data_IF_726356440530
#
_entry.id   IF_726356440530
#
_cell.length_a   1.000
_cell.length_b   1.000
_cell.length_c   1.000
_cell.angle_alpha   90.00
_cell.angle_beta   90.00
_cell.angle_gamma   90.00
#
_symmetry.space_group_name_H-M   'P 1'
#
loop_
_entity.id
_entity.type
_entity.pdbx_description
1 polymer ?
#
# COMPACT_ATOMS: atom_id res chain seq x y z
N UNK A 1 -15.00 1.41 33.60
CA UNK A 1 -16.14 2.35 33.75
C UNK A 1 -15.62 3.25 32.89
N UNK A 2 -16.08 4.19 31.71
CA UNK A 2 -16.24 5.26 31.05
C UNK A 2 -15.94 6.27 31.96
N UNK A 3 -14.63 7.39 31.35
CA UNK A 3 -14.25 8.65 31.66
C UNK A 3 -15.95 9.79 31.93
N UNK A 4 -15.34 10.11 33.03
CA UNK A 4 -16.69 11.39 33.27
C UNK A 4 -16.98 12.21 32.04
N UNK A 5 -17.72 12.91 32.03
CA UNK A 5 -18.17 14.17 31.54
C UNK A 5 -17.17 15.32 30.94
N UNK A 6 -16.67 15.28 32.00
CA UNK A 6 -16.05 16.77 31.57
C UNK A 6 -14.52 16.37 31.18
N UNK A 7 -14.19 14.82 31.87
CA UNK A 7 -13.06 14.25 30.98
C UNK A 7 -12.76 14.30 29.75
N UNK A 8 -13.98 13.42 28.84
CA UNK A 8 -14.21 13.35 28.14
C UNK A 8 -14.34 15.28 26.80
N UNK A 9 -14.78 15.59 27.29
CA UNK A 9 -14.79 16.86 26.95
C UNK A 9 -13.63 17.69 26.75
N UNK A 10 -13.06 17.31 27.85
CA UNK A 10 -11.04 18.20 27.65
C UNK A 10 -10.76 17.61 26.91
N UNK A 11 -10.72 15.48 26.79
CA UNK A 11 -10.22 14.96 25.74
C UNK A 11 -10.71 16.00 24.07
N UNK A 12 -11.85 15.62 24.25
CA UNK A 12 -12.66 16.01 22.87
C UNK A 12 -12.01 17.48 22.03
N UNK A 13 -11.89 18.37 23.01
CA UNK A 13 -11.49 19.89 22.65
C UNK A 13 -10.31 19.83 22.38
N UNK A 14 -9.11 18.94 23.12
CA UNK A 14 -7.90 18.86 22.86
C UNK A 14 -7.98 18.28 21.14
N UNK A 15 -8.35 17.17 21.17
CA UNK A 15 -7.98 16.44 19.85
C UNK A 15 -8.76 17.30 18.67
N UNK A 16 -9.83 17.63 18.81
CA UNK A 16 -10.43 18.35 17.56
C UNK A 16 -9.51 19.94 17.41
N UNK A 17 -8.65 20.65 17.87
CA UNK A 17 -7.63 21.91 17.74
C UNK A 17 -6.68 20.53 16.92
N UNK A 18 -6.93 19.90 16.44
CA UNK A 18 -5.61 18.89 15.74
C UNK A 18 -6.50 18.21 14.42
N UNK A 19 -7.58 18.34 14.14
CA UNK A 19 -8.45 17.21 13.35
C UNK A 19 -9.10 18.57 12.78
N UNK A 20 -9.39 17.85 10.97
CA UNK A 20 -10.04 18.50 10.20
C UNK A 20 -11.71 17.78 11.11
N UNK A 21 -12.38 18.67 10.05
CA UNK A 21 -13.98 18.20 10.28
C UNK A 21 -14.25 17.06 8.78
N UNK A 22 -15.16 16.44 9.41
CA UNK A 22 -15.82 14.72 9.08
C UNK A 22 -15.83 15.35 7.43
N UNK A 23 -16.58 16.36 7.24
CA UNK A 23 -17.06 17.21 5.65
C UNK A 23 -15.02 16.46 4.69
N UNK A 24 -14.30 17.20 5.24
CA UNK A 24 -12.79 17.56 4.53
C UNK A 24 -12.30 15.88 4.36
N UNK A 25 -12.51 15.47 6.03
CA UNK A 25 -11.87 13.62 5.56
C UNK A 25 -12.66 13.00 4.33
N UNK A 26 -13.88 13.05 4.34
CA UNK A 26 -14.71 12.71 3.06
C UNK A 26 -14.65 12.95 1.84
N UNK A 27 -14.12 14.28 2.16
CA UNK A 27 -13.32 15.18 0.83
C UNK A 27 -12.13 14.90 0.08
N UNK A 28 -11.28 14.54 1.23
CA UNK A 28 -9.75 14.30 1.00
C UNK A 28 -9.99 13.13 -0.24
N UNK A 29 -10.72 12.27 -0.05
CA UNK A 29 -10.48 10.80 -0.83
C UNK A 29 -11.78 10.94 -1.90
N UNK A 30 -12.03 12.02 -2.50
CA UNK A 30 -13.01 12.34 -3.69
C UNK A 30 -13.11 11.48 -5.14
N UNK A 31 -11.27 11.53 -5.26
CA UNK A 31 -10.29 10.74 -6.67
C UNK A 31 -11.32 9.23 -6.50
N UNK A 32 -11.48 8.22 -5.46
CA UNK A 32 -11.61 7.31 -5.17
C UNK A 32 -12.81 6.90 -5.70
N UNK A 33 -13.75 5.85 -6.54
CA UNK A 33 -14.73 5.48 -7.22
C UNK A 33 -15.10 4.85 -6.10
N UNK A 34 -14.94 4.19 -6.04
CA UNK A 34 -15.53 3.28 -4.53
C UNK A 34 -16.07 4.07 -3.04
N UNK A 35 -17.56 3.98 -3.78
CA UNK A 35 -18.04 4.34 -2.07
C UNK A 35 -17.46 3.81 -0.56
N UNK A 36 -17.62 3.09 -0.44
CA UNK A 36 -16.97 2.36 1.07
C UNK A 36 -16.26 1.94 1.16
N UNK A 37 -14.98 2.06 0.03
CA UNK A 37 -13.37 2.53 0.67
C UNK A 37 -13.28 3.83 0.61
N UNK A 38 -13.28 5.05 0.17
CA UNK A 38 -13.59 6.18 0.49
C UNK A 38 -14.12 6.46 1.52
N UNK A 39 -15.08 6.22 2.45
CA UNK A 39 -15.90 6.24 3.54
C UNK A 39 -14.62 5.31 4.42
N UNK A 40 -14.06 4.34 4.29
CA UNK A 40 -13.57 3.74 5.23
C UNK A 40 -11.88 4.44 5.27
N UNK A 41 -11.58 4.88 4.17
CA UNK A 41 -10.33 5.68 4.10
C UNK A 41 -10.76 7.06 5.04
N UNK A 42 -11.44 7.30 4.89
CA UNK A 42 -11.60 8.84 5.59
C UNK A 42 -11.40 8.28 6.71
N UNK A 43 -12.73 6.89 7.62
CA UNK A 43 -12.65 6.58 9.24
C UNK A 43 -11.03 6.57 9.35
N UNK A 44 -10.15 5.82 8.25
CA UNK A 44 -8.95 5.17 8.99
C UNK A 44 -8.02 6.64 9.96
N UNK A 45 -7.90 7.45 8.48
CA UNK A 45 -7.13 8.88 8.32
C UNK A 45 -7.83 9.60 9.53
N UNK A 46 -8.87 9.78 9.85
CA UNK A 46 -9.56 10.66 11.14
C UNK A 46 -9.00 9.96 12.79
N UNK A 47 -9.39 8.32 12.28
CA UNK A 47 -9.40 7.43 13.92
C UNK A 47 -7.51 7.56 14.24
N UNK A 48 -6.93 7.48 13.04
CA UNK A 48 -5.86 7.46 13.44
C UNK A 48 -4.87 8.68 13.96
N UNK A 49 -5.61 9.97 13.21
CA UNK A 49 -5.15 11.40 13.72
C UNK A 49 -5.97 11.39 15.54
N UNK A 50 -6.74 10.80 15.10
CA UNK A 50 -7.35 11.03 17.12
C UNK A 50 -6.84 9.91 17.69
N UNK A 51 -6.63 9.02 17.46
CA UNK A 51 -6.16 8.17 18.63
C UNK A 51 -4.51 8.63 18.47
N UNK A 52 -3.50 8.80 18.00
CA UNK A 52 -2.37 10.05 17.98
C UNK A 52 -2.60 11.01 19.50
N UNK A 53 -3.39 11.68 18.89
CA UNK A 53 -3.41 13.14 19.75
C UNK A 53 -3.73 12.68 20.87
N UNK A 54 -4.72 11.58 21.66
CA UNK A 54 -5.13 11.05 23.03
C UNK A 54 -3.74 10.55 23.26
N UNK A 55 -3.14 9.87 22.35
CA UNK A 55 -1.66 9.43 23.11
C UNK A 55 -0.84 10.14 23.40
N UNK A 56 -0.58 11.23 22.17
CA UNK A 56 0.11 12.69 22.38
C UNK A 56 -0.34 13.31 23.80
N UNK A 57 -1.70 13.76 24.17
CA UNK A 57 -1.97 14.34 25.03
C UNK A 57 -1.93 13.23 26.58
N UNK A 58 -1.99 12.23 26.70
CA UNK A 58 -1.42 11.45 27.84
C UNK A 58 -0.10 10.95 28.26
N UNK A 59 0.50 11.58 27.29
CA UNK A 59 2.38 11.82 27.67
C UNK A 59 3.06 10.27 27.32
N UNK A 60 2.02 9.76 26.25
CA UNK A 60 2.43 7.91 25.98
C UNK A 60 4.28 8.11 26.28
N UNK A 61 4.59 7.35 27.25
CA UNK A 61 5.67 6.90 27.19
C UNK A 61 6.16 5.84 27.25
N UNK A 62 7.74 5.21 26.66
CA UNK A 62 7.94 3.68 26.84
C UNK A 62 6.89 2.57 25.92
N UNK A 63 6.07 1.97 26.64
CA UNK A 63 5.34 0.64 25.81
C UNK A 63 4.16 1.47 25.04
N UNK A 64 3.65 2.40 25.46
CA UNK A 64 2.49 3.32 25.42
C UNK A 64 3.28 3.85 24.30
N UNK A 65 4.25 4.78 24.45
CA UNK A 65 4.47 5.37 22.92
C UNK A 65 4.77 3.97 21.96
N UNK A 66 6.01 3.53 22.16
CA UNK A 66 5.55 2.13 20.97
C UNK A 66 4.43 1.72 20.41
N UNK A 67 3.20 1.55 21.63
CA UNK A 67 2.30 1.08 20.92
C UNK A 67 1.44 2.16 19.99
N UNK A 68 1.54 3.69 19.80
CA UNK A 68 1.14 4.73 19.72
C UNK A 68 1.98 4.73 17.98
N UNK A 69 3.26 4.42 17.76
CA UNK A 69 4.34 4.59 16.77
C UNK A 69 3.57 3.22 15.97
N UNK A 70 3.02 2.87 16.85
CA UNK A 70 2.85 1.04 15.70
C UNK A 70 1.47 1.19 14.87
N UNK A 71 0.66 1.73 16.08
CA UNK A 71 -0.67 1.95 15.51
C UNK A 71 -0.98 2.92 13.87
N UNK A 72 -0.08 4.61 14.71
CA UNK A 72 0.22 5.24 13.34
C UNK A 72 0.87 4.76 12.00
N UNK A 73 2.08 3.77 12.37
CA UNK A 73 3.01 3.45 11.24
C UNK A 73 2.08 2.19 10.34
N UNK A 74 0.98 1.52 11.13
CA UNK A 74 0.43 0.72 10.23
C UNK A 74 -0.73 1.08 9.45
N UNK A 75 -1.62 1.53 9.97
CA UNK A 75 -2.74 2.62 9.84
C UNK A 75 -2.26 3.63 8.50
N UNK A 76 -1.46 4.28 8.42
CA UNK A 76 -0.89 5.20 7.34
C UNK A 76 -0.43 4.92 6.24
N UNK A 77 0.55 3.39 6.92
CA UNK A 77 0.73 2.30 5.43
C UNK A 77 -0.54 1.86 4.96
N UNK A 78 -1.34 1.29 5.96
CA UNK A 78 -2.64 0.31 4.82
C UNK A 78 -3.95 1.72 4.02
N UNK A 79 -3.84 3.04 4.83
CA UNK A 79 -3.97 3.96 3.95
C UNK A 79 -3.34 4.26 2.04
N UNK A 80 -2.09 4.23 2.45
CA UNK A 80 -1.19 4.52 1.35
C UNK A 80 -1.42 3.05 0.30
N UNK A 81 -1.17 2.24 0.79
CA UNK A 81 -1.23 1.06 0.53
C UNK A 81 -3.13 0.63 -0.30
N UNK A 82 -3.61 1.30 0.04
CA UNK A 82 -5.51 0.90 -0.41
C UNK A 82 -5.57 2.31 -1.67
N UNK A 83 -5.65 3.23 -1.45
CA UNK A 83 -5.11 4.05 -2.19
C UNK A 83 -4.28 3.73 -3.51
N UNK A 84 -3.26 3.78 -3.75
CA UNK A 84 -2.35 3.18 -4.39
C UNK A 84 -3.02 1.45 -5.50
N UNK A 85 -3.58 1.06 -4.66
CA UNK A 85 -4.28 -0.22 -4.99
C UNK A 85 -5.46 -0.14 -6.34
N UNK A 86 -6.29 0.64 -5.04
CA UNK A 86 -7.82 1.35 -6.22
C UNK A 86 -7.95 1.74 -7.45
N UNK A 87 -6.05 2.50 -7.37
CA UNK A 87 -6.27 4.07 -8.31
C UNK A 87 -5.21 3.04 -9.45
N UNK A 88 -4.72 1.78 -9.33
CA UNK A 88 -3.86 1.39 -10.11
C UNK A 88 -4.97 0.44 -10.49
N UNK A 89 -5.49 -0.62 -9.85
CA UNK A 89 -6.41 -1.46 -10.66
C UNK A 89 -7.88 -0.98 -11.00
N UNK A 90 -8.44 -0.35 -10.47
CA UNK A 90 -9.95 0.41 -10.33
C UNK A 90 -9.95 1.37 -11.60
N UNK A 91 -8.86 2.25 -11.17
CA UNK A 91 -8.75 3.33 -12.29
C UNK A 91 -7.94 2.83 -13.65
N UNK A 92 -6.63 2.30 -13.61
CA UNK A 92 -6.17 2.19 -14.48
C UNK A 92 -5.81 0.84 -15.11
N UNK A 93 -6.74 -0.05 -14.91
CA UNK A 93 -6.48 -1.70 -15.13
C UNK A 93 -6.41 -1.73 -16.88
N UNK A 94 -6.30 -0.93 -18.01
CA UNK A 94 -6.19 -0.71 -18.96
C UNK A 94 -4.82 -0.70 -19.74
N UNK A 95 -4.09 0.37 -18.67
CA UNK A 95 -2.71 1.07 -18.69
C UNK A 95 -1.60 -0.01 -18.69
N UNK A 96 -0.55 -0.28 -19.80
CA UNK A 96 0.49 -1.60 -20.03
C UNK A 96 1.43 -1.49 -18.76
N UNK A 97 1.72 -0.45 -17.93
CA UNK A 97 2.63 -0.39 -16.53
C UNK A 97 2.21 -0.94 -15.49
N UNK A 98 0.22 -0.62 -16.04
CA UNK A 98 -0.36 -1.64 -14.84
C UNK A 98 -0.34 -2.95 -15.13
N UNK A 99 -0.69 -3.64 -16.21
CA UNK A 99 -0.66 -5.10 -16.77
C UNK A 99 0.21 -5.50 -16.18
N UNK A 100 1.91 -4.97 -16.53
CA UNK A 100 2.99 -5.37 -16.66
C UNK A 100 3.21 -5.77 -14.93
N UNK A 101 2.30 -5.30 -13.70
CA UNK A 101 2.61 -5.59 -12.82
C UNK A 101 1.52 -7.02 -12.18
N UNK A 102 0.94 -7.77 -12.86
CA UNK A 102 0.51 -8.83 -13.02
C UNK A 102 1.02 -9.61 -13.87
N UNK A 103 1.82 -9.65 -15.02
CA UNK A 103 2.40 -9.91 -15.87
C UNK A 103 3.84 -10.74 -15.71
N UNK A 104 3.81 -12.17 -15.97
CA UNK A 104 4.94 -13.14 -16.02
C UNK A 104 5.16 -14.02 -16.75
N UNK A 105 6.21 -14.17 -17.07
CA UNK A 105 7.06 -14.59 -18.30
C UNK A 105 6.61 -16.30 -17.55
N UNK A 106 6.09 -17.01 -18.26
CA UNK A 106 6.20 -18.33 -18.03
C UNK A 106 6.33 -19.38 -19.48
N UNK A 107 6.61 -21.00 -18.83
CA UNK A 107 6.70 -21.58 -19.97
C UNK A 107 5.51 -22.43 -19.69
N UNK A 108 4.73 -22.78 -21.31
CA UNK A 108 3.94 -24.08 -21.23
C UNK A 108 3.72 -25.07 -22.38
N UNK A 109 3.71 -26.03 -21.98
CA UNK A 109 4.48 -27.09 -22.70
C UNK A 109 3.16 -26.93 -24.19
N UNK A 110 4.40 -27.80 -25.29
CA UNK A 110 3.64 -27.64 -26.59
C UNK A 110 2.35 -29.10 -26.15
N UNK A 111 1.66 -29.19 -26.40
CA UNK A 111 0.72 -30.11 -26.92
C UNK A 111 0.85 -31.64 -27.97
N UNK A 112 1.68 -32.46 -27.93
CA UNK A 112 2.35 -33.39 -29.23
C UNK A 112 1.80 -34.82 -28.52
N UNK A 113 1.16 -35.09 -29.86
CA UNK A 113 0.45 -36.23 -29.72
C UNK A 113 1.41 -37.48 -28.93
N UNK A 114 1.18 -38.63 -28.69
CA UNK A 114 1.61 -39.39 -28.16
C UNK A 114 3.13 -39.92 -28.07
N UNK A 115 2.26 -40.52 -29.87
CA UNK A 115 3.09 -41.20 -31.13
C UNK A 115 4.45 -40.39 -30.96
N UNK A 116 4.41 -38.81 -31.13
CA UNK A 116 5.62 -37.56 -31.84
C UNK A 116 5.89 -37.61 -30.43
N UNK A 117 5.49 -37.65 -28.82
CA UNK A 117 6.45 -37.61 -27.84
C UNK A 117 7.09 -38.55 -27.31
N UNK A 118 6.90 -39.84 -28.19
CA UNK A 118 7.88 -41.05 -27.62
C UNK A 118 9.14 -41.25 -28.78
N UNK A 119 8.78 -40.44 -30.30
CA UNK A 119 9.95 -40.45 -31.41
C UNK A 119 10.67 -39.18 -30.74
N UNK A 120 10.14 -37.99 -29.87
CA UNK A 120 10.89 -36.74 -29.60
C UNK A 120 11.70 -37.36 -28.41
N UNK A 121 11.41 -38.42 -27.42
CA UNK A 121 12.25 -38.98 -26.35
C UNK A 121 13.24 -39.86 -26.80
N UNK A 122 12.76 -40.45 -27.50
CA UNK A 122 13.97 -41.27 -28.43
C UNK A 122 14.62 -40.56 -28.90
N UNK A 123 15.00 -39.67 -29.51
CA UNK A 123 15.92 -39.32 -30.50
C UNK A 123 16.08 -38.58 -29.58
N UNK A 124 15.79 -37.44 -28.49
CA UNK A 124 16.61 -35.98 -27.92
C UNK A 124 17.21 -36.24 -26.56
N UNK A 125 17.92 -36.69 -25.89
CA UNK A 125 18.28 -36.58 -24.29
C UNK A 125 19.27 -35.55 -24.13
N UNK A 126 19.18 -34.57 -22.81
CA UNK A 126 20.09 -34.03 -22.21
C UNK A 126 20.39 -33.86 -20.91
N UNK A 127 21.91 -33.97 -20.88
CA UNK A 127 22.25 -34.17 -19.13
C UNK A 127 21.38 -34.97 -18.28
N UNK A 128 20.37 -36.25 -19.07
CA UNK A 128 19.97 -37.50 -17.97
C UNK A 128 18.84 -37.09 -18.20
N UNK A 129 17.88 -36.30 -18.71
CA UNK A 129 16.69 -35.72 -18.28
C UNK A 129 15.50 -35.33 -19.75
N UNK A 130 14.79 -36.06 -19.34
CA UNK A 130 13.25 -35.81 -20.11
C UNK A 130 12.98 -34.22 -21.06
N UNK A 131 13.40 -34.05 -21.95
CA UNK A 131 13.12 -32.90 -22.89
C UNK A 131 11.94 -32.83 -22.76
N UNK A 132 10.96 -31.62 -22.45
CA UNK A 132 9.72 -30.98 -22.69
C UNK A 132 9.43 -30.04 -23.35
N UNK A 133 9.31 -29.98 -24.58
CA UNK A 133 9.11 -29.05 -25.46
C UNK A 133 8.02 -27.93 -25.01
N UNK A 134 8.44 -26.67 -24.99
CA UNK A 134 7.98 -25.54 -24.35
C UNK A 134 7.89 -24.29 -25.11
N UNK A 135 6.69 -23.47 -25.13
CA UNK A 135 6.67 -21.98 -25.86
C UNK A 135 6.62 -20.84 -24.49
N UNK A 136 6.96 -19.94 -24.68
CA UNK A 136 7.10 -18.87 -23.31
C UNK A 136 5.34 -18.31 -23.96
N UNK A 137 4.74 -18.10 -22.44
CA UNK A 137 3.64 -17.78 -22.82
C UNK A 137 3.71 -16.48 -21.40
N UNK A 138 2.56 -15.36 -21.27
CA UNK A 138 2.16 -14.64 -20.40
C UNK A 138 1.04 -15.15 -19.48
N UNK A 139 1.33 -15.39 -18.36
CA UNK A 139 0.79 -15.62 -17.35
C UNK A 139 0.05 -14.01 -16.43
N UNK A 140 -0.65 -14.60 -15.88
CA UNK A 140 -1.67 -13.40 -14.87
C UNK A 140 -0.92 -14.08 -13.19
N UNK A 141 -0.79 -13.09 -12.53
CA UNK A 141 -0.83 -13.37 -10.97
C UNK A 141 -2.13 -12.38 -10.41
N UNK A 142 -2.18 -12.68 -9.41
CA UNK A 142 -3.68 -11.91 -8.59
C UNK A 142 -3.57 -11.11 -8.29
N UNK A 143 -4.07 -10.14 -8.97
CA UNK A 143 -3.58 -8.25 -7.73
C UNK A 143 -3.29 -8.21 -6.61
N UNK A 144 -3.80 -9.28 -5.73
CA UNK A 144 -3.69 -9.15 -4.14
C UNK A 144 -2.50 -9.35 -3.79
N UNK A 145 -1.75 -10.29 -4.64
CA UNK A 145 -0.35 -10.75 -4.51
C UNK A 145 0.85 -10.13 -4.88
N UNK A 146 0.31 -8.37 -5.70
CA UNK A 146 1.04 -7.83 -6.05
C UNK A 146 1.73 -7.21 -5.05
N UNK A 147 3.15 -7.19 -4.40
CA UNK A 147 3.87 -6.42 -3.62
C UNK A 147 3.70 -5.13 -3.81
N UNK A 148 3.61 -4.29 -2.55
CA UNK A 148 3.57 -2.49 -2.67
C UNK A 148 4.29 -2.08 -2.97
N UNK A 149 5.76 -2.46 -3.05
CA UNK A 149 6.87 -1.85 -3.37
C UNK A 149 6.67 -1.94 -5.24
N UNK A 150 5.91 -2.52 -5.76
CA UNK A 150 5.74 -2.38 -7.44
C UNK A 150 4.40 -1.59 -7.20
N UNK A 151 3.78 -1.85 -6.77
CA UNK A 151 2.82 -0.83 -6.95
C UNK A 151 3.32 0.81 -6.51
N UNK A 152 3.73 0.91 -6.12
CA UNK A 152 4.70 2.43 -5.21
C UNK A 152 5.14 2.40 -6.44
N UNK A 153 6.44 1.62 -7.36
CA UNK A 153 7.08 1.62 -8.49
C UNK A 153 6.79 1.99 -9.67
N UNK A 154 5.24 1.24 -10.08
CA UNK A 154 4.78 1.86 -11.32
C UNK A 154 4.08 3.21 -10.90
N UNK A 155 3.27 3.67 -9.56
CA UNK A 155 2.94 4.83 -9.45
C UNK A 155 3.68 6.17 -9.76
N UNK A 156 4.56 5.97 -9.28
CA UNK A 156 5.61 6.95 -9.44
C UNK A 156 6.24 6.20 -11.13
N UNK A 157 6.50 5.89 -11.89
CA UNK A 157 6.60 5.79 -13.17
C UNK A 157 5.84 6.29 -14.18
N UNK A 158 4.29 6.42 -13.41
CA UNK A 158 2.97 6.91 -13.96
C UNK A 158 3.03 8.58 -14.09
N UNK A 159 3.85 8.54 -12.98
CA UNK A 159 3.97 10.21 -12.74
C UNK A 159 2.63 10.64 -11.65
N UNK A 160 2.09 9.53 -11.18
CA UNK A 160 1.00 9.96 -9.86
C UNK A 160 1.98 10.53 -8.92
N UNK A 161 2.88 10.23 -8.31
CA UNK A 161 3.70 10.61 -7.18
C UNK A 161 5.01 10.56 -7.90
N UNK A 162 5.37 11.08 -6.90
CA UNK A 162 7.45 11.82 -6.91
C UNK A 162 8.18 10.21 -6.32
N UNK A 163 9.53 10.80 -6.88
CA UNK A 163 10.31 9.56 -6.67
C UNK A 163 10.67 9.59 -5.23
N UNK A 164 10.47 10.77 -4.68
CA UNK A 164 11.20 11.09 -2.98
C UNK A 164 9.64 10.27 -2.36
N UNK A 165 9.11 10.97 -2.67
CA UNK A 165 7.56 10.12 -1.72
C UNK A 165 7.42 8.81 -1.92
N UNK A 166 7.70 7.83 -3.27
CA UNK A 166 8.24 6.55 -3.42
C UNK A 166 8.42 5.94 -2.45
N UNK A 167 9.65 6.62 -2.32
CA UNK A 167 10.30 6.19 -1.14
C UNK A 167 10.03 5.76 0.25
N UNK A 168 9.28 7.15 0.27
CA UNK A 168 9.10 7.38 2.00
C UNK A 168 7.92 6.32 2.22
N UNK A 169 6.98 6.67 1.31
CA UNK A 169 5.69 5.19 1.30
C UNK A 169 6.15 3.79 1.47
N UNK A 170 7.01 3.56 0.90
CA UNK A 170 7.55 1.83 0.74
C UNK A 170 8.26 1.90 2.03
N UNK A 171 9.09 2.43 2.62
CA UNK A 171 9.83 2.69 4.00
C UNK A 171 8.82 2.39 5.08
N UNK A 172 7.82 3.46 5.30
CA UNK A 172 6.46 3.25 5.86
C UNK A 172 6.08 1.61 5.54
N UNK A 173 6.11 1.23 4.42
CA UNK A 173 5.37 -0.32 4.31
C UNK A 173 5.98 -1.14 5.27
N UNK A 174 7.22 -1.03 4.62
CA UNK A 174 8.33 -1.77 5.47
C UNK A 174 8.33 -1.48 6.82
N UNK A 175 8.28 -0.72 7.60
CA UNK A 175 8.44 -0.74 9.00
C UNK A 175 7.11 -1.29 9.66
N UNK A 176 5.95 -1.18 8.86
CA UNK A 176 4.55 -2.02 9.33
C UNK A 176 4.79 -3.36 9.51
N UNK A 177 5.73 -4.08 8.39
CA UNK A 177 6.15 -5.45 8.34
C UNK A 177 7.19 -5.16 9.60
N UNK A 178 8.19 -4.61 10.12
CA UNK A 178 9.23 -4.46 10.63
C UNK A 178 8.61 -4.50 12.41
N UNK A 179 7.51 -3.93 12.64
CA UNK A 179 6.40 -4.16 13.59
C UNK A 179 6.66 -6.01 14.67
N UNK A 180 6.78 -6.63 13.90
CA UNK A 180 7.02 -7.85 14.55
C UNK A 180 8.22 -7.52 15.83
N UNK A 181 8.06 -8.36 16.82
CA UNK A 181 8.48 -7.92 18.73
C UNK A 181 10.05 -8.40 18.13
N UNK A 182 10.54 -9.19 17.16
CA UNK A 182 11.71 -9.80 16.90
C UNK A 182 12.69 -8.68 16.41
N UNK A 183 11.70 -8.00 15.38
CA UNK A 183 12.49 -6.48 14.61
C UNK A 183 12.96 -5.60 15.25
N UNK A 184 11.58 -5.11 16.01
CA UNK A 184 12.04 -3.95 17.09
C UNK A 184 13.14 -3.59 17.93
N UNK A 185 13.65 -5.08 18.42
CA UNK A 185 14.36 -5.46 19.65
C UNK A 185 16.09 -4.64 18.89
N UNK A 186 16.27 -4.64 17.55
CA UNK A 186 17.09 -4.05 16.89
C UNK A 186 17.11 -2.53 16.43
N UNK A 187 15.74 -1.90 16.53
CA UNK A 187 15.53 -0.45 16.47
C UNK A 187 15.42 0.55 17.36
N UNK A 188 16.09 1.70 17.09
CA UNK A 188 15.86 2.79 17.76
C UNK A 188 14.56 3.48 17.83
N UNK A 189 13.98 3.91 18.87
CA UNK A 189 12.92 4.39 19.38
C UNK A 189 12.78 6.07 18.41
N UNK A 190 13.27 6.28 18.39
CA UNK A 190 13.81 7.50 18.07
C UNK A 190 13.20 8.15 16.42
N UNK A 191 14.00 6.77 16.08
CA UNK A 191 13.76 6.85 14.65
C UNK A 191 12.19 6.29 14.03
N UNK A 192 11.73 5.22 14.89
CA UNK A 192 10.67 5.01 15.14
C UNK A 192 9.71 6.14 15.00
N UNK A 193 9.83 6.84 16.23
CA UNK A 193 8.96 8.09 16.37
C UNK A 193 8.97 9.04 14.81
N UNK A 194 10.11 9.45 14.38
CA UNK A 194 10.53 10.43 13.42
C UNK A 194 9.18 9.48 12.73
N UNK A 195 9.70 7.96 11.79
CA UNK A 195 9.22 8.06 11.20
C UNK A 195 7.64 7.76 10.98
N UNK A 196 6.89 7.60 12.26
CA UNK A 196 5.52 7.52 12.39
C UNK A 196 5.26 8.91 12.45
N UNK A 197 5.79 10.01 12.43
CA UNK A 197 5.24 11.41 12.27
C UNK A 197 5.35 11.52 10.35
N UNK A 198 6.49 11.59 10.45
CA UNK A 198 6.43 11.22 8.63
C UNK A 198 5.48 10.41 7.58
N UNK A 199 5.22 9.04 8.40
CA UNK A 199 3.71 9.23 7.88
C UNK A 199 2.35 9.34 7.60
N UNK A 200 1.99 10.48 8.63
CA UNK A 200 1.35 11.38 9.04
C UNK A 200 1.70 12.34 7.73
N UNK A 201 2.60 13.27 8.06
CA UNK A 201 3.05 14.28 6.88
C UNK A 201 3.11 14.24 5.85
N UNK A 202 3.17 12.75 5.23
CA UNK A 202 3.43 12.74 3.54
C UNK A 202 1.78 12.40 3.16
N UNK A 203 0.77 12.17 3.89
CA UNK A 203 -0.49 12.12 3.80
C UNK A 203 -1.19 13.46 2.92
N UNK A 204 -1.19 14.62 3.00
CA UNK A 204 -1.02 15.82 2.15
C UNK A 204 -0.28 15.86 0.76
N UNK A 205 0.94 15.60 0.84
CA UNK A 205 1.68 16.07 -0.31
C UNK A 205 1.43 14.35 -1.39
N UNK A 206 1.22 13.32 -0.85
CA UNK A 206 0.67 12.34 -1.33
C UNK A 206 -1.15 12.23 -1.96
N UNK A 207 -1.93 12.96 -1.07
CA UNK A 207 -3.19 13.33 -1.81
C UNK A 207 -3.45 14.24 -2.78
N UNK A 208 -2.69 15.51 -2.48
CA UNK A 208 -2.49 16.72 -3.46
C UNK A 208 -2.02 15.99 -5.08
N UNK A 209 -0.41 14.93 -4.74
CA UNK A 209 -0.08 14.83 -6.55
C UNK A 209 -0.76 13.96 -6.82
N UNK A 210 -1.87 12.81 -6.18
CA UNK A 210 -2.99 12.23 -6.76
C UNK A 210 -3.75 12.82 -7.49
N UNK A 211 -4.62 13.80 -6.57
CA UNK A 211 -5.84 14.82 -7.16
C UNK A 211 -5.33 15.33 -8.35
N UNK A 212 -3.97 15.98 -8.39
CA UNK A 212 -3.36 16.88 -9.15
C UNK A 212 -3.45 16.30 -10.73
N UNK A 213 -2.72 14.75 -10.74
CA UNK A 213 -2.16 14.29 -11.25
C UNK A 213 -2.80 12.91 -12.43
N UNK A 214 -3.69 12.28 -11.17
CA UNK A 214 -4.84 11.31 -12.10
C UNK A 214 -5.37 11.66 -13.24
N UNK A 215 -6.32 13.31 -13.11
CA UNK A 215 -7.07 13.66 -14.70
C UNK A 215 -6.17 13.48 -15.86
N UNK A 216 -4.61 13.72 -15.48
CA UNK A 216 -3.90 14.26 -16.87
C UNK A 216 -3.28 12.49 -17.94
N UNK A 217 -3.44 11.52 -16.35
CA UNK A 217 -3.06 10.57 -16.71
C UNK A 217 -3.90 9.65 -17.37
N UNK A 218 -5.58 9.53 -16.70
CA UNK A 218 -6.60 9.01 -17.11
C UNK A 218 -6.87 9.85 -19.07
N UNK A 219 -6.52 11.09 -19.50
CA UNK A 219 -6.71 11.53 -20.85
C UNK A 219 -5.53 11.04 -21.39
N UNK A 220 -4.47 10.55 -20.70
CA UNK A 220 -3.34 10.30 -22.14
C UNK A 220 -3.71 8.79 -21.85
N UNK A 221 -4.00 7.79 -21.27
CA UNK A 221 -3.86 6.30 -21.26
C UNK A 221 -5.13 5.72 -20.84
N UNK A 222 -5.76 5.24 -21.87
CA UNK A 222 -7.44 5.05 -21.38
C UNK A 222 -7.25 3.65 -21.38
#
# INVERSE_FOLDING_TARGET
>A
MAFSKDIKQAIDSYVSGHLADLSWHQEVFDFITDSTLKLRLADEFMSTRYLYKVLEGLSAEEWLLRAQIRLQVLSYASIYEAVLHHILFDRLPSNPYVKSLTDYTTKKEISIPAHKRKALKDALSHNGREIIPTYNDVAKTDITKVRFDKKAECAASLGLIENSLKKDIVEFYEARNAIHIHAEIKKDLVYQLELSKRAYFRMEPFIEQIKNNLPAILTNNP
#
